data_IF_303498802313
#
_entry.id   IF_303498802313
#
_cell.length_a   1.000
_cell.length_b   1.000
_cell.length_c   1.000
_cell.angle_alpha   90.00
_cell.angle_beta   90.00
_cell.angle_gamma   90.00
#
_symmetry.space_group_name_H-M   'P 1'
#
loop_
_entity.id
_entity.type
_entity.pdbx_description
1 polymer ?
#
# COMPACT_ATOMS: atom_id res chain seq x y z
N UNK A 1 8.65 -10.48 5.05
CA UNK A 1 8.72 -8.87 5.09
C UNK A 1 7.19 -8.53 6.70
N UNK A 2 6.59 -9.11 7.06
CA UNK A 2 5.10 -9.17 7.98
C UNK A 2 6.47 -9.25 9.06
N UNK A 3 7.38 -10.16 9.40
CA UNK A 3 7.76 -10.62 10.89
C UNK A 3 8.98 -9.22 10.99
N UNK A 4 9.54 -8.93 9.62
CA UNK A 4 10.87 -8.12 10.09
C UNK A 4 10.13 -6.73 10.00
N UNK A 5 9.07 -6.32 9.33
CA UNK A 5 7.97 -4.78 9.58
C UNK A 5 8.84 -4.27 11.06
N UNK A 6 8.35 -4.99 12.17
CA UNK A 6 8.48 -4.41 13.54
C UNK A 6 10.38 -4.31 13.76
N UNK A 7 11.42 -4.68 13.29
CA UNK A 7 12.42 -4.80 13.43
C UNK A 7 13.21 -3.91 12.60
N UNK A 8 12.67 -3.20 11.88
CA UNK A 8 12.99 -2.50 10.99
C UNK A 8 13.39 -0.92 12.31
N UNK A 9 14.17 -0.68 11.80
CA UNK A 9 14.07 1.23 12.41
C UNK A 9 13.41 2.04 11.38
N UNK A 10 13.37 3.38 11.78
CA UNK A 10 12.40 4.22 11.35
C UNK A 10 12.62 4.68 9.65
N UNK A 11 13.64 4.94 9.40
CA UNK A 11 14.49 5.18 8.73
C UNK A 11 13.69 4.07 7.55
N UNK A 12 14.44 2.92 7.46
CA UNK A 12 14.32 1.80 6.80
C UNK A 12 12.90 1.49 6.43
N UNK A 13 12.25 1.84 7.49
CA UNK A 13 10.54 1.06 7.05
C UNK A 13 9.88 2.35 6.27
N UNK A 14 9.79 3.49 6.86
CA UNK A 14 9.57 4.94 6.42
C UNK A 14 9.89 4.80 4.93
N UNK A 15 10.76 5.10 4.88
CA UNK A 15 12.19 5.91 3.69
C UNK A 15 11.97 4.69 2.78
N UNK A 16 13.46 3.88 2.59
CA UNK A 16 13.80 3.36 2.41
C UNK A 16 12.73 1.78 1.77
N UNK A 17 12.25 1.30 2.45
CA UNK A 17 11.11 0.15 2.19
C UNK A 17 10.39 0.64 1.40
N UNK A 18 9.46 2.43 1.46
CA UNK A 18 8.44 3.02 0.35
C UNK A 18 9.57 2.85 -0.74
N UNK A 19 10.56 3.15 -0.71
CA UNK A 19 10.94 3.90 -2.50
C UNK A 19 10.96 2.28 -2.88
N UNK A 20 11.68 0.99 -2.65
CA UNK A 20 11.65 -0.13 -2.92
C UNK A 20 10.27 -0.54 -3.66
N UNK A 21 8.95 -0.68 -2.50
CA UNK A 21 7.67 -0.83 -2.89
C UNK A 21 7.24 -0.11 -4.07
N UNK A 22 7.32 1.53 -4.17
CA UNK A 22 6.86 2.33 -4.93
C UNK A 22 7.22 1.93 -6.31
N UNK A 23 8.50 1.47 -6.73
CA UNK A 23 9.59 1.00 -7.83
C UNK A 23 8.82 -0.48 -8.24
N UNK A 24 8.64 -1.74 -7.38
CA UNK A 24 7.90 -2.43 -7.59
C UNK A 24 6.83 -2.63 -8.51
N UNK A 25 5.62 -1.52 -7.48
CA UNK A 25 4.28 -1.28 -7.69
C UNK A 25 4.45 -0.73 -9.04
N UNK A 26 5.34 0.10 -9.61
CA UNK A 26 4.89 0.78 -11.14
C UNK A 26 5.74 0.57 -12.04
N UNK A 27 7.02 -0.27 -11.93
CA UNK A 27 8.31 -0.67 -13.05
C UNK A 27 8.39 -2.08 -13.25
N UNK A 28 7.82 -3.14 -12.49
CA UNK A 28 7.89 -4.73 -11.91
C UNK A 28 6.77 -4.63 -13.46
N UNK A 29 7.56 -5.27 -14.52
CA UNK A 29 7.01 -6.21 -15.60
C UNK A 29 5.67 -7.21 -15.06
N UNK A 30 5.89 -8.12 -13.97
CA UNK A 30 5.36 -9.10 -13.63
C UNK A 30 4.39 -8.27 -12.81
N UNK A 31 2.93 -8.79 -13.30
CA UNK A 31 1.58 -8.70 -12.87
C UNK A 31 1.42 -8.94 -11.19
N UNK A 32 2.14 -10.10 -10.94
CA UNK A 32 2.49 -10.76 -9.84
C UNK A 32 3.26 -10.33 -8.80
N UNK A 33 4.25 -9.79 -9.15
CA UNK A 33 5.06 -9.01 -8.42
C UNK A 33 4.42 -7.76 -7.92
N UNK A 34 3.53 -7.06 -8.36
CA UNK A 34 2.93 -5.41 -8.19
C UNK A 34 1.60 -5.99 -7.51
N UNK A 35 1.46 -7.13 -7.64
CA UNK A 35 0.11 -7.79 -6.80
C UNK A 35 0.27 -7.84 -5.28
N UNK A 36 1.81 -8.92 -5.31
CA UNK A 36 2.34 -9.35 -4.14
C UNK A 36 2.55 -8.02 -3.36
N UNK A 37 2.96 -6.77 -3.95
CA UNK A 37 3.50 -5.71 -3.26
C UNK A 37 2.49 -4.96 -2.52
N UNK A 38 1.43 -4.63 -3.09
CA UNK A 38 0.16 -4.50 -2.89
C UNK A 38 -0.04 -5.52 -1.35
N UNK A 39 -0.44 -6.79 -1.36
CA UNK A 39 -0.68 -7.55 -0.32
C UNK A 39 0.09 -7.06 0.96
N UNK A 40 1.57 -7.10 0.78
CA UNK A 40 2.41 -6.99 1.68
C UNK A 40 2.48 -5.73 2.45
N UNK A 41 2.48 -4.69 1.21
CA UNK A 41 1.75 -3.12 2.04
C UNK A 41 0.74 -3.02 2.96
N UNK A 42 -0.20 -3.93 2.58
CA UNK A 42 -1.43 -3.97 3.31
C UNK A 42 -1.20 -4.60 5.08
N UNK A 43 -0.54 -5.60 4.73
CA UNK A 43 -0.21 -6.55 5.98
C UNK A 43 1.12 -5.93 6.46
N UNK A 44 1.67 -4.85 6.75
CA UNK A 44 2.72 -4.15 7.05
C UNK A 44 1.77 -2.82 7.76
N UNK A 45 1.06 -2.46 6.76
CA UNK A 45 0.39 -1.19 7.29
C UNK A 45 0.30 -0.54 8.60
N UNK A 46 0.04 -1.31 9.38
CA UNK A 46 -0.11 -1.40 11.27
C UNK A 46 1.24 -0.49 11.83
N UNK A 47 2.22 -1.24 10.98
CA UNK A 47 3.84 -0.36 11.17
C UNK A 47 4.63 0.93 10.74
N UNK A 48 3.61 1.21 9.75
CA UNK A 48 4.08 2.20 9.24
C UNK A 48 3.44 3.78 10.43
N UNK A 49 4.50 5.09 10.00
CA UNK A 49 4.23 5.87 10.67
C UNK A 49 2.79 6.34 10.48
N UNK A 50 2.12 6.63 11.60
CA UNK A 50 0.27 6.78 11.46
C UNK A 50 0.25 8.39 11.09
N UNK A 51 1.02 9.50 11.02
CA UNK A 51 1.26 10.36 10.46
C UNK A 51 0.88 10.48 8.95
N UNK A 52 2.19 9.65 8.36
CA UNK A 52 2.17 9.21 6.69
C UNK A 52 1.49 8.02 6.68
N UNK A 53 0.78 7.22 7.17
CA UNK A 53 0.35 5.75 6.73
C UNK A 53 -1.44 6.46 5.92
N UNK A 54 -1.96 6.56 6.32
CA UNK A 54 -3.16 7.36 5.23
C UNK A 54 -2.70 7.84 3.77
N UNK A 55 -2.36 8.55 3.60
CA UNK A 55 -1.71 9.32 2.86
C UNK A 55 -0.94 8.29 1.87
N UNK A 56 -0.12 7.76 2.43
CA UNK A 56 0.95 6.70 1.79
C UNK A 56 0.34 5.19 0.68
N UNK A 57 -0.62 4.57 2.00
CA UNK A 57 -1.99 3.58 1.57
C UNK A 57 -2.45 4.13 0.13
N UNK A 58 -3.66 5.13 0.88
CA UNK A 58 -4.48 5.68 -0.32
C UNK A 58 -3.89 6.05 -1.59
N UNK A 59 -2.53 6.32 -1.73
CA UNK A 59 -1.50 6.68 -2.98
C UNK A 59 -1.30 4.99 -3.70
N UNK A 60 -0.75 4.76 -2.70
CA UNK A 60 -0.39 2.85 -3.08
C UNK A 60 -1.39 2.35 -4.03
N UNK A 61 -2.52 2.24 -2.90
CA UNK A 61 -3.86 1.07 -3.59
C UNK A 61 -4.50 1.73 -4.55
N UNK A 62 -4.91 3.01 -4.26
CA UNK A 62 -5.83 3.93 -5.89
C UNK A 62 -4.79 3.72 -7.30
N UNK A 63 -3.25 3.69 -7.19
CA UNK A 63 -2.53 3.22 -8.08
C UNK A 63 -2.90 1.54 -9.22
N UNK A 64 -2.82 0.73 -7.74
CA UNK A 64 -3.20 -0.25 -8.46
C UNK A 64 -4.20 -0.90 -8.39
N UNK A 65 -5.64 -0.13 -8.33
CA UNK A 65 -6.83 0.29 -8.85
C UNK A 65 -6.79 0.31 -10.14
N UNK A 66 -6.03 0.98 -11.08
CA UNK A 66 -5.53 1.10 -12.54
C UNK A 66 -4.54 0.15 -13.18
N UNK A 67 -3.86 -1.14 -12.13
CA UNK A 67 -3.00 -2.13 -12.69
C UNK A 67 -3.64 -2.81 -13.70
N UNK A 68 -3.29 -2.47 -15.17
CA UNK A 68 -3.08 -3.69 -16.49
C UNK A 68 -3.69 -5.06 -15.74
N UNK A 69 -3.42 -5.28 -14.43
CA UNK A 69 -3.37 -6.91 -14.20
C UNK A 69 -4.29 -7.12 -13.49
N UNK A 70 -5.86 -7.89 -13.56
CA UNK A 70 -6.55 -7.68 -12.84
C UNK A 70 -6.54 -8.75 -11.23
N UNK A 71 -5.89 -9.31 -10.89
CA UNK A 71 -5.36 -9.30 -9.56
C UNK A 71 -4.77 -8.49 -8.81
N UNK A 72 -3.91 -7.66 -9.54
CA UNK A 72 -3.23 -6.73 -8.73
C UNK A 72 -4.85 -5.67 -8.44
N UNK A 73 -5.46 -5.20 -9.79
CA UNK A 73 -6.66 -4.33 -8.73
C UNK A 73 -7.54 -4.67 -7.69
N UNK A 74 -8.03 -6.25 -7.83
CA UNK A 74 -8.53 -7.12 -6.62
C UNK A 74 -7.93 -7.14 -5.18
N UNK A 75 -6.66 -6.82 -5.34
CA UNK A 75 -5.84 -6.46 -4.27
C UNK A 75 -6.03 -5.35 -3.43
N UNK A 76 -5.44 -4.45 -4.71
CA UNK A 76 -5.88 -3.08 -3.96
C UNK A 76 -7.38 -2.84 -3.56
N UNK A 77 -8.46 -3.12 -3.92
CA UNK A 77 -9.91 -2.92 -3.63
C UNK A 77 -9.86 -3.96 -1.64
N UNK A 78 -9.46 -4.75 -1.48
CA UNK A 78 -8.97 -5.40 -0.45
C UNK A 78 -8.17 -5.04 0.24
N UNK A 79 -7.20 -4.33 -0.02
CA UNK A 79 -5.97 -3.86 1.05
C UNK A 79 -7.13 -2.39 1.47
N UNK A 80 -7.55 -1.40 0.56
CA UNK A 80 -7.46 -0.35 0.65
C UNK A 80 -9.40 -1.11 2.19
N UNK A 81 -10.31 -1.49 1.87
CA UNK A 81 -11.20 -2.43 2.94
C UNK A 81 -10.28 -2.75 4.17
N UNK A 82 -9.71 -3.25 3.63
CA UNK A 82 -8.74 -4.28 5.32
C UNK A 82 -7.67 -2.28 6.04
N UNK A 83 -7.52 -1.85 5.46
CA UNK A 83 -6.89 -0.77 5.67
C UNK A 83 -7.91 0.49 6.54
N UNK A 84 -9.13 0.37 5.75
CA UNK A 84 -9.72 1.35 6.16
C UNK A 84 -10.32 2.38 7.64
N UNK A 85 -9.85 1.88 9.12
CA UNK A 85 -9.40 2.34 9.92
C UNK A 85 -8.33 3.32 9.56
N UNK A 86 -7.27 3.33 8.83
CA UNK A 86 -6.28 4.36 8.75
C UNK A 86 -6.61 5.39 8.31
N UNK A 87 -7.61 5.89 7.63
CA UNK A 87 -8.45 6.64 6.99
C UNK A 87 -9.31 7.94 7.19
N UNK A 88 -9.16 8.77 7.08
CA UNK A 88 -10.02 9.68 7.64
C UNK A 88 -11.56 10.09 6.54
N UNK A 89 -12.32 10.28 7.82
CA UNK A 89 -13.79 9.93 6.75
C UNK A 89 -13.46 10.87 5.47
N UNK A 90 -12.98 12.37 5.66
CA UNK A 90 -12.79 13.33 4.26
C UNK A 90 -11.62 12.64 3.47
N UNK A 91 -10.91 11.58 3.84
CA UNK A 91 -10.40 10.75 2.50
C UNK A 91 -11.04 10.06 1.95
N UNK A 92 -11.59 9.31 2.63
CA UNK A 92 -12.25 8.29 2.06
C UNK A 92 -13.62 9.00 0.87
N UNK A 93 -14.07 9.95 1.42
CA UNK A 93 -15.30 10.95 0.95
C UNK A 93 -14.13 11.55 -0.38
N UNK A 94 -13.53 11.78 -0.16
CA UNK A 94 -12.66 13.01 -1.56
C UNK A 94 -11.52 11.81 -2.54
N UNK A 95 -11.12 10.45 -1.91
CA UNK A 95 -10.21 10.41 -2.43
C UNK A 95 -10.43 9.08 -2.90
N UNK A 96 -10.80 8.16 -2.16
CA UNK A 96 -11.29 6.51 -1.80
C UNK A 96 -12.53 6.54 -3.09
N UNK A 97 -13.82 7.06 -2.53
CA UNK A 97 -15.10 6.78 -2.81
C UNK A 97 -14.46 7.44 -4.44
N UNK A 98 -15.18 6.98 -5.73
CA UNK A 98 -15.51 8.12 -6.72
C UNK A 98 -16.05 9.20 -7.20
#
# INVERSE_FOLDING_TARGET
MLYLAPKLNYKNLNIELMKHFSRLQTSDDQGVIRTNTIVCLGKIAAHLNPSLRGRLLISAFGRGTQDPFGPSRQASLYALNHSERFFTLKDIATKILP
#
